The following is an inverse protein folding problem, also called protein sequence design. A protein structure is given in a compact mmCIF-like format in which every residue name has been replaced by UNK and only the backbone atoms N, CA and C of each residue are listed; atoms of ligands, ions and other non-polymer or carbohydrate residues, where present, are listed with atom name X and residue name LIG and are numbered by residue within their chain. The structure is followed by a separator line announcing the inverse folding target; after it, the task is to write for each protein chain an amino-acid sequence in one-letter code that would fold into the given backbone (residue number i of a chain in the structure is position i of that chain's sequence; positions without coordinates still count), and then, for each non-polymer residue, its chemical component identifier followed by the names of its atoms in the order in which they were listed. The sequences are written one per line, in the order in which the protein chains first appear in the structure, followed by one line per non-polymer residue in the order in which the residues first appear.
data_IF_162304231877
#
_entry.id   IF_162304231877
#
_cell.length_a   1.000
_cell.length_b   1.000
_cell.length_c   1.000
_cell.angle_alpha   90.00
_cell.angle_beta   90.00
_cell.angle_gamma   90.00
#
_symmetry.space_group_name_H-M   'P 1'
#
loop_
_entity.id
_entity.type
_entity.pdbx_description
1 polymer ?
#
# COMPACT_ATOMS: atom_id res chain seq x y z
N UNK A 1 10.38 13.09 -9.98
CA UNK A 1 11.23 12.13 -9.26
C UNK A 1 11.43 11.08 -9.92
N UNK A 2 12.62 10.05 -9.80
CA UNK A 2 12.45 8.83 -9.94
C UNK A 2 11.88 7.45 -9.40
N UNK A 3 11.98 6.82 -9.72
CA UNK A 3 11.24 5.82 -8.55
C UNK A 3 11.34 4.03 -9.53
N UNK A 4 11.65 3.41 -8.32
CA UNK A 4 11.23 1.76 -8.54
C UNK A 4 10.03 1.73 -7.51
N UNK A 5 9.40 0.49 -8.77
CA UNK A 5 8.11 -0.45 -8.43
C UNK A 5 8.49 -1.84 -7.85
N UNK A 6 8.79 -2.14 -6.89
CA UNK A 6 8.77 -3.76 -6.04
C UNK A 6 7.67 -4.20 -5.66
N UNK A 7 7.85 -5.48 -6.26
CA UNK A 7 6.34 -6.37 -6.62
C UNK A 7 7.46 -7.09 -5.77
N UNK A 8 6.41 -8.14 -4.57
CA UNK A 8 6.49 -9.34 -3.70
C UNK A 8 5.97 -10.45 -4.49
N UNK A 9 6.25 -11.56 -4.53
CA UNK A 9 5.19 -12.31 -5.28
C UNK A 9 5.59 -13.87 -4.55
N UNK A 10 4.57 -14.59 -4.28
CA UNK A 10 4.82 -16.33 -3.88
C UNK A 10 3.42 -16.93 -5.12
N UNK A 11 4.05 -17.60 -5.70
CA UNK A 11 3.65 -18.87 -7.02
C UNK A 11 2.05 -18.01 -6.73
N UNK A 12 1.72 -17.11 -7.89
CA UNK A 12 0.99 -15.88 -7.71
C UNK A 12 1.29 -15.20 -9.53
N UNK A 13 1.48 -16.28 -10.93
CA UNK A 13 1.83 -15.63 -12.42
C UNK A 13 0.58 -15.09 -12.81
N UNK A 14 -0.45 -15.51 -12.82
CA UNK A 14 -1.33 -13.90 -13.06
C UNK A 14 -2.03 -13.24 -12.87
N UNK A 15 -1.62 -13.18 -11.04
CA UNK A 15 -2.04 -12.07 -10.41
C UNK A 15 -0.69 -10.94 -11.06
N UNK A 16 0.26 -11.90 -11.18
CA UNK A 16 1.72 -10.26 -11.00
C UNK A 16 1.27 -9.70 -13.05
N UNK A 17 1.06 -10.73 -13.68
CA UNK A 17 0.90 -10.57 -15.09
C UNK A 17 -0.39 -9.15 -15.19
N UNK A 18 -1.26 -9.33 -14.45
CA UNK A 18 -2.53 -8.21 -14.17
C UNK A 18 -2.28 -7.32 -13.67
N UNK A 19 -1.44 -7.57 -12.63
CA UNK A 19 -0.71 -6.04 -12.34
C UNK A 19 0.09 -5.47 -13.19
N UNK A 20 1.15 -5.88 -13.72
CA UNK A 20 1.74 -5.37 -14.57
C UNK A 20 1.43 -4.89 -16.02
N UNK A 21 -0.08 -5.42 -16.35
CA UNK A 21 -0.43 -4.97 -17.41
C UNK A 21 -1.13 -3.65 -16.83
N UNK A 22 -1.65 -3.08 -15.82
CA UNK A 22 -2.31 -1.74 -15.26
C UNK A 22 -1.07 -0.56 -15.12
N UNK A 23 0.41 -1.82 -14.66
CA UNK A 23 1.20 -0.48 -14.59
C UNK A 23 1.98 -0.20 -16.15
N UNK A 24 1.57 -1.38 -17.11
CA UNK A 24 1.97 -0.29 -18.68
C UNK A 24 0.91 0.53 -19.10
N UNK A 25 -0.13 0.88 -18.33
CA UNK A 25 -1.33 1.39 -18.36
C UNK A 25 -1.31 2.89 -18.07
N UNK A 26 0.16 3.00 -17.41
CA UNK A 26 0.05 4.17 -16.35
C UNK A 26 0.48 5.64 -17.18
N UNK A 27 -0.17 6.21 -16.95
CA UNK A 27 0.57 8.04 -17.30
C UNK A 27 1.62 8.27 -17.39
N UNK A 28 2.17 7.78 -15.60
CA UNK A 28 4.16 7.66 -15.30
C UNK A 28 4.41 6.40 -15.49
N UNK A 29 5.14 6.21 -16.01
CA UNK A 29 5.68 4.44 -15.86
C UNK A 29 7.17 4.96 -15.07
N UNK A 30 6.94 3.22 -13.77
CA UNK A 30 8.35 3.22 -13.27
C UNK A 30 9.54 3.00 -14.16
N UNK A 31 10.57 3.64 -13.39
CA UNK A 31 12.12 3.64 -13.72
C UNK A 31 12.80 2.60 -13.91
N UNK A 32 12.31 1.39 -12.78
CA UNK A 32 12.77 0.40 -12.52
C UNK A 32 11.25 -0.43 -11.89
N UNK A 33 11.44 -1.34 -12.46
CA UNK A 33 10.46 -2.54 -11.72
C UNK A 33 11.15 -3.96 -11.40
N UNK A 34 11.27 -4.47 -10.15
CA UNK A 34 11.54 -5.49 -9.17
C UNK A 34 10.87 -6.23 -8.91
N UNK A 35 10.44 -7.08 -9.69
CA UNK A 35 9.90 -8.74 -9.32
C UNK A 35 10.37 -9.32 -8.18
N UNK A 36 10.38 -9.11 -6.71
CA UNK A 36 10.86 -10.30 -5.89
C UNK A 36 10.36 -11.93 -5.41
N UNK A 37 10.50 -12.87 -6.22
CA UNK A 37 10.06 -13.77 -6.33
C UNK A 37 9.99 -14.64 -5.24
N UNK A 38 9.38 -15.54 -4.39
CA UNK A 38 9.91 -16.50 -3.62
C UNK A 38 9.10 -17.76 -3.30
N UNK A 39 8.83 -17.76 -5.02
CA UNK A 39 8.16 -19.05 -5.30
C UNK A 39 9.25 -20.44 -5.32
N UNK A 40 8.47 -21.67 -4.89
CA UNK A 40 9.11 -22.96 -5.42
C UNK A 40 9.58 -23.36 -6.67
N UNK A 41 8.42 -22.62 -7.48
CA UNK A 41 8.36 -23.27 -9.38
C UNK A 41 9.15 -22.10 -9.98
N UNK A 42 8.87 -22.35 -11.29
CA UNK A 42 9.40 -21.15 -12.14
C UNK A 42 8.37 -20.60 -12.84
N UNK A 43 7.20 -20.45 -12.71
CA UNK A 43 5.79 -20.32 -13.66
C UNK A 43 6.25 -19.02 -13.34
N UNK A 44 6.49 -18.17 -12.69
CA UNK A 44 6.58 -16.44 -12.86
C UNK A 44 6.80 -16.39 -13.71
N UNK A 45 8.72 -16.88 -13.44
CA UNK A 45 9.87 -16.47 -14.43
C UNK A 45 9.35 -16.94 -15.51
N UNK A 46 9.00 -17.77 -16.10
CA UNK A 46 8.18 -18.32 -17.73
C UNK A 46 7.06 -17.51 -18.02
N UNK A 47 6.03 -17.19 -17.22
CA UNK A 47 5.31 -15.95 -17.48
C UNK A 47 5.48 -14.71 -18.10
N UNK A 48 6.89 -14.60 -16.98
CA UNK A 48 7.46 -12.89 -17.38
C UNK A 48 8.19 -12.90 -18.97
N UNK A 49 9.29 -13.92 -18.95
CA UNK A 49 9.53 -14.36 -20.27
C UNK A 49 8.95 -14.54 -21.41
N UNK A 50 7.19 -14.81 -21.34
CA UNK A 50 6.54 -14.77 -22.64
C UNK A 50 5.58 -13.45 -22.45
N UNK A 51 6.00 -12.57 -21.97
CA UNK A 51 5.28 -11.29 -21.53
C UNK A 51 5.78 -10.18 -21.00
N UNK A 52 6.97 -9.99 -21.95
CA UNK A 52 8.36 -9.08 -21.54
C UNK A 52 8.20 -7.27 -20.89
N UNK A 53 8.06 -7.07 -20.19
CA UNK A 53 7.86 -5.55 -19.65
C UNK A 53 9.28 -4.72 -19.64
N UNK A 54 8.67 -3.46 -19.55
CA UNK A 54 10.11 -2.29 -19.93
C UNK A 54 10.52 -2.09 -18.54
N UNK A 55 11.88 -1.69 -18.49
CA UNK A 55 12.31 -1.79 -17.35
C UNK A 55 12.53 -2.86 -15.72
N UNK A 56 11.79 -3.84 -16.17
CA UNK A 56 11.28 -4.92 -15.28
C UNK A 56 12.88 -5.75 -14.96
N UNK A 57 13.15 -6.08 -14.23
CA UNK A 57 14.01 -7.20 -13.37
C UNK A 57 13.29 -7.88 -12.44
N UNK A 58 13.36 -9.41 -12.76
CA UNK A 58 12.97 -10.69 -11.96
C UNK A 58 13.84 -11.47 -11.08
N UNK A 59 13.82 -11.81 -9.46
CA UNK A 59 15.00 -12.12 -9.00
C UNK A 59 13.95 -13.05 -8.54
N UNK A 60 14.86 -14.30 -8.29
CA UNK A 60 14.03 -15.71 -7.64
C UNK A 60 14.97 -15.45 -6.70
N UNK A 61 14.29 -15.05 -5.21
CA UNK A 61 14.68 -15.29 -3.36
C UNK A 61 15.29 -16.69 -3.47
N UNK A 62 16.22 -17.20 -2.77
CA UNK A 62 16.44 -18.16 -2.13
C UNK A 62 15.63 -18.48 -1.03
N UNK A 63 15.58 -19.71 -0.10
CA UNK A 63 14.50 -19.61 1.32
C UNK A 63 14.99 -18.79 1.99
N UNK A 64 15.90 -18.26 2.54
CA UNK A 64 16.07 -17.32 3.68
C UNK A 64 15.61 -15.68 3.45
N UNK A 65 15.56 -15.74 1.84
CA UNK A 65 14.90 -14.41 1.98
C UNK A 65 13.36 -14.34 1.34
N UNK A 66 12.33 -15.81 1.96
CA UNK A 66 11.40 -15.67 1.64
C UNK A 66 10.98 -15.26 2.71
N UNK A 67 9.29 -14.96 2.63
CA UNK A 67 9.05 -14.07 3.09
C UNK A 67 9.00 -12.24 2.54
N UNK A 68 7.32 -11.82 3.40
CA UNK A 68 6.49 -10.75 2.63
C UNK A 68 7.73 -9.41 3.31
N UNK A 69 8.32 -9.49 4.22
CA UNK A 69 9.23 -8.59 5.26
C UNK A 69 10.48 -8.92 4.56
N UNK A 70 10.84 -9.66 4.26
CA UNK A 70 12.28 -10.39 3.59
C UNK A 70 12.34 -9.88 2.24
N UNK A 71 11.68 -10.25 1.08
CA UNK A 71 11.53 -10.13 -0.04
C UNK A 71 11.54 -8.30 -0.42
N UNK A 72 10.62 -7.54 0.15
CA UNK A 72 10.15 -6.45 0.14
C UNK A 72 12.32 -5.33 1.17
N UNK A 73 12.74 -5.90 1.71
CA UNK A 73 14.18 -5.53 2.16
C UNK A 73 14.89 -6.17 1.48
N UNK A 74 15.05 -7.46 0.39
CA UNK A 74 15.72 -7.63 -0.65
C UNK A 74 15.58 -6.71 -1.83
N UNK A 75 14.14 -6.19 -2.03
CA UNK A 75 13.74 -5.82 -3.50
C UNK A 75 14.69 -4.46 -2.91
N UNK A 76 14.63 -3.73 -1.95
CA UNK A 76 15.01 -2.13 -1.58
C UNK A 76 16.61 -2.30 -1.79
N UNK A 77 17.38 -3.54 -1.33
CA UNK A 77 18.54 -4.10 -1.51
C UNK A 77 19.41 -3.63 -3.01
N UNK A 78 18.17 -3.93 -3.87
CA UNK A 78 18.56 -4.20 -5.61
C UNK A 78 18.44 -2.94 -5.86
N UNK A 79 17.25 -2.20 -5.67
CA UNK A 79 16.59 -0.54 -6.26
C UNK A 79 17.74 0.30 -6.49
N UNK A 80 17.95 0.48 -7.83
CA UNK A 80 18.78 1.19 -7.83
C UNK A 80 19.24 3.10 -7.17
N UNK A 81 20.70 3.32 -7.09
CA UNK A 81 21.12 3.88 -6.11
C UNK A 81 20.20 5.67 -6.30
N UNK A 82 20.00 5.37 -7.73
CA UNK A 82 19.54 6.83 -8.50
C UNK A 82 18.29 6.71 -8.30
N UNK A 83 17.23 6.32 -7.53
CA UNK A 83 15.63 5.73 -7.34
C UNK A 83 15.51 6.57 -5.87
N UNK A 84 14.77 7.96 -6.05
CA UNK A 84 14.43 8.47 -5.33
C UNK A 84 13.32 8.52 -3.81
N UNK A 85 12.65 7.86 -5.00
CA UNK A 85 11.26 6.83 -4.30
C UNK A 85 11.29 5.04 -4.62
N UNK A 86 10.41 4.38 -3.43
CA UNK A 86 10.14 2.85 -3.95
C UNK A 86 9.22 2.94 -3.66
N UNK A 87 8.14 2.78 -4.77
CA UNK A 87 6.80 2.06 -4.21
C UNK A 87 6.89 0.49 -4.14
N UNK A 88 5.76 -0.16 -3.29
CA UNK A 88 5.47 -1.00 -3.39
C UNK A 88 4.13 -1.35 -3.56
N UNK A 89 3.78 -2.90 -4.08
CA UNK A 89 2.17 -2.48 -4.35
C UNK A 89 2.45 -4.65 -4.32
N UNK A 90 0.97 -4.86 -3.39
CA UNK A 90 0.76 -6.28 -3.42
C UNK A 90 0.41 -6.88 -5.12
N UNK A 91 0.56 -8.26 -4.98
CA UNK A 91 0.96 -8.30 -6.74
C UNK A 91 -0.48 -8.86 -6.97
N UNK A 92 -1.49 -8.70 -6.51
CA UNK A 92 -2.82 -8.72 -6.91
C UNK A 92 -3.17 -7.14 -7.15
N UNK A 93 -2.98 -5.96 -7.31
CA UNK A 93 -3.11 -5.02 -7.11
C UNK A 93 -3.90 -4.44 -8.68
N UNK A 94 -4.61 -3.63 -8.83
CA UNK A 94 -5.10 -3.25 -10.29
C UNK A 94 -5.21 -1.84 -9.89
N UNK A 95 -4.33 -1.04 -10.92
CA UNK A 95 -3.96 0.60 -10.74
C UNK A 95 -5.06 1.18 -11.60
N UNK A 96 -5.35 2.34 -11.07
CA UNK A 96 -6.14 3.44 -11.82
C UNK A 96 -5.07 4.44 -12.86
N UNK A 97 -5.59 4.54 -14.18
CA UNK A 97 -4.16 4.68 -14.81
C UNK A 97 -3.04 5.94 -14.67
N UNK A 98 -3.79 6.79 -13.29
CA UNK A 98 -2.76 8.11 -13.24
C UNK A 98 -2.30 7.81 -12.10
N UNK A 99 -2.50 6.37 -11.25
CA UNK A 99 -1.60 5.80 -10.16
C UNK A 99 -0.47 6.72 -9.51
N UNK A 100 0.51 6.49 -10.55
CA UNK A 100 2.01 6.57 -10.52
C UNK A 100 1.83 8.39 -10.29
N UNK A 101 1.32 8.52 -11.40
CA UNK A 101 1.51 10.27 -11.76
C UNK A 101 1.11 10.96 -10.20
N UNK A 102 -0.17 10.69 -9.74
CA UNK A 102 -0.81 11.51 -8.34
C UNK A 102 0.22 10.53 -7.39
N UNK A 103 0.81 10.00 -7.08
CA UNK A 103 1.87 9.40 -6.02
C UNK A 103 3.62 10.35 -6.35
N UNK A 104 3.74 10.49 -7.26
CA UNK A 104 4.99 11.34 -7.57
C UNK A 104 4.80 12.46 -7.13
N UNK A 105 3.54 13.59 -7.88
CA UNK A 105 3.19 14.41 -7.54
C UNK A 105 3.14 14.87 -6.15
N UNK A 106 2.21 14.01 -5.43
CA UNK A 106 2.34 14.24 -3.92
C UNK A 106 3.39 14.15 -3.46
N UNK A 107 4.59 13.64 -3.66
CA UNK A 107 5.50 13.61 -3.10
C UNK A 107 6.70 15.19 -3.34
N UNK A 108 6.21 15.43 -4.81
CA UNK A 108 6.86 16.60 -5.03
C UNK A 108 6.56 17.81 -4.71
N UNK A 109 5.00 17.82 -4.57
CA UNK A 109 4.28 19.24 -3.85
C UNK A 109 4.85 19.16 -2.35
N UNK A 110 5.31 18.18 -1.54
CA UNK A 110 5.23 18.09 -0.58
C UNK A 110 6.41 17.16 0.12
N UNK A 111 7.90 17.96 0.08
CA UNK A 111 9.21 17.51 0.25
C UNK A 111 9.20 16.76 2.16
N UNK A 112 8.14 17.28 2.91
CA UNK A 112 8.46 16.73 4.11
C UNK A 112 7.92 15.66 4.58
N UNK A 113 6.94 15.16 3.48
CA UNK A 113 6.48 13.69 3.53
C UNK A 113 7.33 12.84 3.19
N UNK A 114 7.75 11.49 4.64
CA UNK A 114 8.08 10.32 4.39
C UNK A 114 7.67 9.46 2.98
N UNK A 115 6.66 9.12 3.45
CA UNK A 115 5.71 7.94 2.28
C UNK A 115 4.41 8.13 2.10
N UNK A 116 3.73 8.16 1.12
CA UNK A 116 2.45 8.03 0.23
C UNK A 116 1.84 6.65 0.17
N UNK A 117 0.49 6.47 0.12
CA UNK A 117 -0.56 5.47 -0.28
C UNK A 117 -1.70 5.81 -0.79
N UNK A 118 -1.83 4.73 -1.97
CA UNK A 118 -2.95 4.56 -2.48
C UNK A 118 -4.28 4.35 -1.36
N UNK A 119 -5.63 4.32 -1.65
CA UNK A 119 -6.80 4.09 -1.45
C UNK A 119 -7.31 2.86 -2.15
N UNK A 120 -7.96 1.76 -1.99
CA UNK A 120 -8.69 1.06 -2.50
C UNK A 120 -10.49 1.40 -2.71
N UNK A 121 -10.18 1.31 -3.89
CA UNK A 121 -11.70 2.15 -4.82
C UNK A 121 -12.73 1.05 -4.20
N UNK A 122 -12.67 -0.17 -4.96
CA UNK A 122 -13.64 -1.65 -4.61
C UNK A 122 -14.07 -2.05 -3.45
N UNK A 123 -13.30 -1.25 -2.69
CA UNK A 123 -13.48 -1.72 -1.05
C UNK A 123 -13.57 -0.51 -0.11
N UNK A 124 -14.30 0.27 -0.90
CA UNK A 124 -14.76 1.48 0.21
C UNK A 124 -15.71 1.67 0.42
N UNK A 125 -15.78 1.51 1.89
CA UNK A 125 -17.07 1.34 2.60
C UNK A 125 -17.62 2.83 3.05
N UNK A 126 -17.12 4.39 1.99
CA UNK A 126 -17.90 5.78 2.66
C UNK A 126 -18.86 5.90 1.68
N UNK A 127 -19.81 6.57 2.40
CA UNK A 127 -20.95 6.78 1.33
C UNK A 127 -21.52 8.50 1.86
N UNK A 128 -21.92 9.27 0.43
CA UNK A 128 -22.33 10.39 0.68
C UNK A 128 -23.32 10.75 2.01
N UNK A 129 -22.75 11.18 3.08
CA UNK A 129 -23.97 11.68 3.77
C UNK A 129 -25.20 12.10 3.26
N UNK A 130 -26.44 11.99 3.75
CA UNK A 130 -27.89 12.20 3.47
C UNK A 130 -28.19 13.51 4.30
N UNK A 131 -28.52 14.71 3.29
CA UNK A 131 -29.08 16.14 3.81
C UNK A 131 -30.25 15.67 4.85
N UNK A 132 -30.23 16.15 6.12
CA UNK A 132 -31.25 16.18 7.35
C UNK A 132 -31.12 14.91 7.58
N UNK A 133 -29.87 13.57 7.82
CA UNK A 133 -30.28 12.11 8.40
C UNK A 133 -29.71 12.73 9.63
N UNK A 134 -30.07 12.32 10.31
CA UNK A 134 -29.02 12.17 11.32
C UNK A 134 -28.39 10.92 11.99
N UNK A 135 -27.25 10.85 11.65
CA UNK A 135 -26.27 9.30 12.40
C UNK A 135 -26.10 9.28 13.81
N UNK A 136 -25.74 7.53 14.01
CA UNK A 136 -25.74 7.90 15.57
C UNK A 136 -24.07 7.40 15.37
N UNK A 137 -23.96 8.54 16.17
CA UNK A 137 -21.90 8.72 16.41
C UNK A 137 -21.48 7.50 16.97
N UNK A 138 -21.93 6.46 17.66
CA UNK A 138 -21.24 5.30 17.78
C UNK A 138 -21.05 3.88 16.40
N UNK A 139 -22.10 4.30 15.58
CA UNK A 139 -22.09 3.74 14.44
C UNK A 139 -21.16 3.83 13.19
N UNK A 140 -21.16 5.32 13.38
CA UNK A 140 -20.93 5.74 11.66
C UNK A 140 -20.37 7.17 12.24
N UNK A 141 -18.76 7.07 11.32
CA UNK A 141 -17.74 7.95 11.31
C UNK A 141 -17.98 9.27 10.00
N UNK A 142 -18.27 10.32 10.70
CA UNK A 142 -18.24 11.22 9.09
C UNK A 142 -16.73 11.59 9.40
N UNK A 143 -16.86 12.16 8.33
CA UNK A 143 -15.34 12.40 7.56
C UNK A 143 -15.65 13.28 6.02
N UNK A 144 -15.29 15.03 5.99
CA UNK A 144 -15.96 15.58 4.49
C UNK A 144 -16.75 15.12 3.58
N UNK A 145 -18.07 15.36 4.84
CA UNK A 145 -19.39 14.95 3.88
C UNK A 145 -19.64 13.38 3.56
N UNK A 146 -18.93 12.80 3.87
CA UNK A 146 -19.00 11.24 3.95
C UNK A 146 -19.20 10.84 5.01
N UNK A 147 -20.23 9.64 4.97
CA UNK A 147 -20.50 8.68 6.64
C UNK A 147 -19.60 7.02 6.13
N UNK A 148 -18.55 6.86 7.01
CA UNK A 148 -18.23 5.42 7.25
C UNK A 148 -19.45 4.34 8.41
N UNK A 149 -19.76 3.17 7.89
CA UNK A 149 -20.58 2.30 9.00
C UNK A 149 -19.17 1.68 9.16
N UNK A 150 -19.12 1.82 10.78
CA UNK A 150 -18.04 1.13 11.44
C UNK A 150 -18.59 -0.01 11.69
N UNK A 151 -17.41 -1.02 11.64
CA UNK A 151 -17.73 -2.74 11.84
C UNK A 151 -18.11 -2.80 13.32
N UNK A 152 -18.22 -4.00 13.56
CA UNK A 152 -19.48 -4.22 14.76
C UNK A 152 -18.29 -4.76 16.06
N UNK A 153 -17.19 -4.51 16.26
CA UNK A 153 -15.95 -4.37 16.91
C UNK A 153 -15.58 -3.06 17.22
N UNK A 154 -15.85 -2.00 16.36
CA UNK A 154 -15.45 -0.60 16.43
C UNK A 154 -17.06 -0.09 17.41
N UNK A 155 -18.60 -0.52 16.87
CA UNK A 155 -19.32 -0.27 17.34
C UNK A 155 -19.44 -0.73 19.05
N UNK A 156 -18.89 -1.61 19.43
CA UNK A 156 -18.55 -1.88 21.05
C UNK A 156 -17.93 -0.95 21.49
N UNK A 157 -16.67 -0.98 21.02
CA UNK A 157 -15.95 0.22 21.25
C UNK A 157 -16.24 1.33 21.68
N UNK A 158 -16.88 2.15 20.61
CA UNK A 158 -17.62 2.85 20.73
C UNK A 158 -18.88 3.40 21.77
N UNK A 159 -19.54 2.50 22.24
CA UNK A 159 -20.14 1.87 23.08
C UNK A 159 -19.78 2.36 24.62
N UNK A 160 -18.59 1.59 24.56
CA UNK A 160 -17.62 1.58 25.90
C UNK A 160 -16.65 2.27 26.28
N UNK A 161 -16.78 3.73 25.21
CA UNK A 161 -15.38 4.66 25.24
C UNK A 161 -13.90 4.24 24.77
N UNK A 162 -13.98 2.86 24.06
CA UNK A 162 -12.89 2.22 24.48
C UNK A 162 -12.34 2.52 22.55
N UNK A 163 -12.98 3.19 21.87
CA UNK A 163 -12.78 3.59 20.38
C UNK A 163 -11.50 5.12 20.60
N UNK A 164 -10.88 5.41 19.84
CA UNK A 164 -10.35 6.92 19.68
C UNK A 164 -10.43 7.64 18.74
N UNK A 165 -10.94 8.81 19.25
CA UNK A 165 -11.80 10.23 18.15
C UNK A 165 -10.70 10.38 17.30
N UNK A 166 -9.27 10.05 17.00
CA UNK A 166 -8.67 9.84 15.78
C UNK A 166 -9.55 9.68 14.29
N UNK A 167 -9.42 9.92 13.52
CA UNK A 167 -9.52 9.18 12.08
C UNK A 167 -8.99 8.20 11.74
N UNK A 168 -9.09 7.92 10.42
CA UNK A 168 -8.75 6.74 10.12
C UNK A 168 -7.26 7.41 9.38
N UNK A 169 -6.15 5.96 9.69
CA UNK A 169 -4.63 6.59 9.56
C UNK A 169 -4.44 6.59 10.29
N UNK A 170 -4.68 7.35 11.63
CA UNK A 170 -4.22 7.95 12.80
C UNK A 170 -3.85 6.73 13.78
N UNK A 171 -2.47 6.97 14.75
CA UNK A 171 -2.22 5.83 15.67
C UNK A 171 -2.21 6.28 17.26
N UNK A 172 -3.65 5.51 17.80
CA UNK A 172 -3.74 6.60 18.96
C UNK A 172 -3.09 5.94 20.06
N UNK A 173 -2.81 7.15 21.19
CA UNK A 173 -1.69 6.02 22.29
C UNK A 173 -2.59 5.42 22.93
N UNK A 174 -3.49 4.92 23.03
CA UNK A 174 -4.62 3.41 23.33
C UNK A 174 -5.26 3.21 22.52
N UNK A 175 -5.87 2.07 22.22
CA UNK A 175 -6.83 1.51 21.81
C UNK A 175 -6.02 0.95 20.19
N UNK A 176 -7.03 0.97 19.20
CA UNK A 176 -6.52 0.35 17.82
C UNK A 176 -6.86 1.90 16.54
N UNK A 177 -6.46 2.12 16.27
CA UNK A 177 -6.93 3.15 15.02
C UNK A 177 -7.59 2.60 14.39
N UNK A 178 -8.69 3.53 13.37
CA UNK A 178 -9.52 3.18 12.19
C UNK A 178 -8.94 2.59 11.25
N UNK A 179 -8.96 1.61 10.80
CA UNK A 179 -8.14 1.01 9.71
C UNK A 179 -9.05 1.62 8.36
N UNK A 180 -10.37 1.71 8.13
CA UNK A 180 -10.88 1.97 6.36
C UNK A 180 -9.94 2.99 5.94
N UNK A 181 -10.07 2.89 4.97
CA UNK A 181 -9.50 3.76 3.95
C UNK A 181 -10.08 5.45 3.85
N UNK A 182 -10.06 6.00 2.99
CA UNK A 182 -10.87 7.07 3.02
C UNK A 182 -11.73 7.43 1.94
N UNK A 183 -12.79 8.36 2.15
CA UNK A 183 -13.71 8.80 0.95
C UNK A 183 -13.01 9.21 -0.21
N UNK A 184 -13.80 9.05 -1.25
CA UNK A 184 -12.94 9.22 -2.71
C UNK A 184 -13.73 10.52 -2.77
N UNK A 185 -12.65 11.72 -2.65
CA UNK A 185 -13.03 13.03 -2.83
C UNK A 185 -12.65 14.01 -3.45
N UNK A 186 -11.10 12.86 -3.97
CA UNK A 186 -9.72 13.61 -4.34
C UNK A 186 -8.93 14.50 -3.54
N UNK A 187 -9.19 14.49 -1.88
CA UNK A 187 -8.31 14.96 -1.17
C UNK A 187 -7.61 14.52 -0.76
N UNK A 188 -6.13 14.51 -0.31
CA UNK A 188 -5.04 13.98 0.54
C UNK A 188 -5.42 13.88 1.68
N UNK A 189 -5.02 12.82 2.60
CA UNK A 189 -4.94 13.22 4.02
C UNK A 189 -3.81 12.96 4.77
N UNK A 190 -3.49 13.31 5.88
CA UNK A 190 -2.22 12.94 6.43
C UNK A 190 -2.47 12.36 7.25
N UNK A 191 -1.49 11.15 7.65
CA UNK A 191 -1.35 9.80 8.24
C UNK A 191 -0.15 9.79 9.18
N UNK A 192 -0.79 8.79 10.45
CA UNK A 192 0.71 7.95 10.52
C UNK A 192 1.34 6.47 10.26
N UNK A 193 -0.18 5.87 9.76
CA UNK A 193 -0.57 4.43 9.46
C UNK A 193 -0.53 4.59 7.76
N UNK A 194 0.56 4.04 6.97
CA UNK A 194 -0.04 3.85 5.52
C UNK A 194 -0.60 2.18 5.21
N UNK A 195 -1.23 1.57 4.48
CA UNK A 195 -1.61 0.34 4.30
C UNK A 195 -0.76 -0.02 3.41
N UNK A 196 -0.30 -1.20 3.69
CA UNK A 196 0.64 -2.15 3.13
C UNK A 196 0.51 -2.27 1.84
N UNK A 197 -0.82 -2.59 1.45
CA UNK A 197 -1.54 -3.10 -0.21
C UNK A 197 -0.67 -2.07 -1.24
N UNK A 198 -0.38 -0.41 -0.90
CA UNK A 198 0.15 0.03 -1.83
C UNK A 198 0.60 1.15 -1.39
N UNK A 199 1.48 0.93 -0.51
CA UNK A 199 2.62 2.34 -0.12
C UNK A 199 3.87 2.50 -0.88
N UNK A 200 3.96 3.52 -0.41
CA UNK A 200 5.48 4.35 -0.97
C UNK A 200 6.45 4.98 -0.27
N UNK A 201 7.39 5.36 -0.07
CA UNK A 201 8.58 5.74 0.56
C UNK A 201 9.47 6.43 -0.20
N UNK A 202 10.40 7.73 0.63
CA UNK A 202 11.28 8.64 0.23
C UNK A 202 12.36 6.94 0.02
N UNK A 203 13.48 7.32 -0.44
CA UNK A 203 14.28 5.52 -0.71
C UNK A 203 15.20 6.13 0.73
N UNK A 204 15.51 7.60 1.18
CA UNK A 204 16.41 7.99 2.42
C UNK A 204 15.67 7.09 3.47
N UNK A 205 14.17 7.34 3.32
CA UNK A 205 13.86 6.25 4.64
C UNK A 205 14.37 4.55 5.22
N UNK A 206 13.57 4.13 3.78
CA UNK A 206 14.31 2.91 3.74
C UNK A 206 15.76 2.41 3.50
N UNK A 207 16.66 3.52 3.36
CA UNK A 207 18.15 3.41 4.04
C UNK A 207 18.26 3.10 5.05
N UNK A 208 17.21 3.42 6.26
CA UNK A 208 17.48 4.03 7.55
C UNK A 208 16.73 2.76 8.85
N UNK A 209 15.30 2.73 7.57
CA UNK A 209 14.64 1.69 8.09
C UNK A 209 14.09 0.88 7.35
N UNK A 210 13.70 -0.74 8.31
CA UNK A 210 13.93 -1.94 7.05
C UNK A 210 12.74 -3.04 7.93
N UNK A 211 11.93 -3.19 7.07
CA UNK A 211 10.92 -4.02 7.33
C UNK A 211 11.25 -5.18 8.04
N UNK A 212 10.62 -5.53 9.43
CA UNK A 212 11.07 -6.23 10.60
C UNK A 212 10.77 -7.94 10.17
N UNK A 213 12.21 -7.99 10.40
CA UNK A 213 12.06 -9.85 9.99
C UNK A 213 11.05 -10.30 10.97
N UNK A 214 10.41 -10.02 12.37
CA UNK A 214 10.19 -10.76 12.56
C UNK A 214 8.47 -11.30 12.43
N UNK A 215 7.83 -10.73 11.17
CA UNK A 215 6.69 -10.56 10.73
C UNK A 215 7.26 -11.51 9.94
N UNK A 216 7.46 -13.09 9.85
CA UNK A 216 7.52 -13.97 8.97
C UNK A 216 7.19 -14.60 8.33
N UNK A 217 6.58 -14.98 7.18
CA UNK A 217 5.36 -15.88 6.64
C UNK A 217 4.29 -14.77 6.45
N UNK A 218 3.17 -15.19 6.82
CA UNK A 218 1.95 -14.17 6.56
C UNK A 218 1.09 -13.74 7.97
N UNK A 219 2.14 -12.29 8.04
CA UNK A 219 2.79 -11.61 9.37
C UNK A 219 1.35 -10.51 8.83
N UNK A 220 0.59 -10.39 9.88
CA UNK A 220 -0.54 -9.26 10.14
C UNK A 220 0.08 -8.09 10.95
N UNK A 221 0.32 -6.97 10.49
CA UNK A 221 0.50 -5.54 10.66
C UNK A 221 2.05 -5.61 10.50
N UNK A 222 2.69 -6.07 9.69
CA UNK A 222 4.36 -5.66 9.19
C UNK A 222 4.07 -4.04 8.72
N UNK A 223 2.89 -3.70 7.77
CA UNK A 223 2.77 -2.45 7.56
C UNK A 223 2.53 -1.23 8.91
N UNK A 224 1.89 -1.85 9.79
CA UNK A 224 1.82 -0.88 11.23
C UNK A 224 2.90 -0.73 11.90
N UNK A 225 4.00 -2.07 12.01
CA UNK A 225 5.38 -1.86 12.62
C UNK A 225 6.55 -0.70 11.60
N UNK A 226 6.08 -0.89 10.70
CA UNK A 226 6.87 0.07 9.82
C UNK A 226 6.78 1.41 9.84
#
# INVERSE_FOLDING_TARGET
MKFSLIICTYMRPQSVLQLLQSVQGQTLYPDEILIIDGSTNQETELALKEHPFQNLHYFAVPPEYRGLTRQRNFGVQKAGSSMEVIAFLDDDTILEADYFKELIQTFEENPAISGVAGVAINENGWQLAEPNKTYNPNRYYPLDGFVYKEGQRNVVRNYLGLQSNLGPGRMPDYSHGRTCGFPLNGKTYEVDLLIGMSFSFRKKVLDTIRFSSYFEGYGLYEDADF
#
